data_IF_804288867628
#
_entry.id   IF_804288867628
#
_cell.length_a   1.000
_cell.length_b   1.000
_cell.length_c   1.000
_cell.angle_alpha   90.00
_cell.angle_beta   90.00
_cell.angle_gamma   90.00
#
_symmetry.space_group_name_H-M   'P 1'
#
loop_
_entity.id
_entity.type
_entity.pdbx_description
1 polymer ?
#
# COMPACT_ATOMS: atom_id res chain seq x y z
N UNK A 1 17.30 -1.62 14.51
CA UNK A 1 16.95 -2.63 13.59
C UNK A 1 17.24 -1.98 12.12
N UNK A 2 17.81 -3.16 11.67
CA UNK A 2 17.80 -2.57 10.07
C UNK A 2 16.84 -3.86 9.59
N UNK A 3 15.81 -2.98 8.47
CA UNK A 3 15.12 -4.29 7.80
C UNK A 3 15.55 -4.70 6.64
N UNK A 4 15.97 -6.21 6.79
CA UNK A 4 16.44 -6.58 5.15
C UNK A 4 15.65 -7.54 4.87
N UNK A 5 14.53 -7.19 4.80
CA UNK A 5 13.21 -8.20 3.85
C UNK A 5 12.98 -7.32 2.76
N UNK A 6 13.16 -5.80 3.07
CA UNK A 6 12.81 -5.02 1.51
C UNK A 6 14.10 -5.15 0.32
N UNK A 7 13.33 -5.17 -0.49
CA UNK A 7 14.14 -5.28 -2.39
C UNK A 7 14.67 -3.56 -2.68
N UNK A 8 16.07 -2.77 -2.12
CA UNK A 8 16.16 -1.76 -3.11
C UNK A 8 15.92 -2.02 -5.02
N UNK A 9 15.50 -0.89 -5.12
CA UNK A 9 15.56 -0.13 -6.41
C UNK A 9 15.87 0.97 -6.61
N UNK A 10 17.38 1.48 -7.26
CA UNK A 10 17.22 2.95 -7.85
C UNK A 10 16.76 3.36 -8.98
N UNK A 11 15.74 4.19 -9.48
CA UNK A 11 15.60 4.86 -9.59
C UNK A 11 16.50 5.77 -10.57
N UNK A 12 16.97 6.55 -10.00
CA UNK A 12 17.60 7.60 -10.43
C UNK A 12 19.06 7.89 -9.04
N UNK A 13 19.96 9.00 -9.18
CA UNK A 13 20.88 9.09 -7.96
C UNK A 13 20.14 9.76 -6.60
N UNK A 14 19.37 9.82 -6.38
CA UNK A 14 19.00 10.85 -5.53
C UNK A 14 17.46 9.89 -5.09
N UNK A 15 17.01 8.68 -5.84
CA UNK A 15 15.54 8.61 -5.28
C UNK A 15 15.45 6.71 -5.72
N UNK A 16 15.02 6.35 -4.46
CA UNK A 16 15.50 4.76 -3.70
C UNK A 16 13.73 4.46 -3.62
N UNK A 17 13.62 3.50 -4.28
CA UNK A 17 12.23 2.36 -4.17
C UNK A 17 12.57 1.53 -3.24
N UNK A 18 11.87 1.37 -2.09
CA UNK A 18 12.16 0.25 -1.17
C UNK A 18 10.50 -0.90 -0.90
N UNK A 19 10.40 -2.02 -1.41
CA UNK A 19 9.20 -2.73 -2.06
C UNK A 19 9.73 -4.24 -0.83
N UNK A 20 8.60 -4.33 -0.79
CA UNK A 20 8.72 -5.42 0.95
C UNK A 20 8.98 -6.89 -0.60
N UNK A 21 9.83 -7.73 0.37
CA UNK A 21 10.62 -8.93 -0.61
C UNK A 21 9.58 -9.96 -0.58
N UNK A 22 8.27 -10.20 0.38
CA UNK A 22 7.06 -10.80 -0.02
C UNK A 22 5.73 -10.18 -0.33
N UNK A 23 6.08 -8.84 -0.87
CA UNK A 23 5.15 -8.46 -1.66
C UNK A 23 4.16 -9.31 -2.58
N UNK A 24 2.90 -9.21 -2.64
CA UNK A 24 2.35 -10.35 -3.76
C UNK A 24 2.32 -9.56 -5.37
N UNK A 25 2.97 -10.09 -6.43
CA UNK A 25 3.03 -9.63 -8.09
C UNK A 25 2.11 -10.42 -8.67
N UNK A 26 1.10 -11.24 -8.12
CA UNK A 26 -0.03 -12.14 -8.76
C UNK A 26 -0.82 -11.18 -9.93
N UNK A 27 -0.76 -11.61 -10.95
CA UNK A 27 -1.32 -10.17 -12.12
C UNK A 27 -3.00 -10.76 -11.97
N UNK A 28 -3.30 -11.66 -12.07
CA UNK A 28 -4.70 -12.33 -12.11
C UNK A 28 -6.11 -12.25 -11.21
N UNK A 29 -5.40 -11.27 -10.37
CA UNK A 29 -5.94 -10.83 -9.32
C UNK A 29 -5.66 -9.40 -8.49
N UNK A 30 -6.82 -8.50 -8.08
CA UNK A 30 -6.61 -7.15 -7.84
C UNK A 30 -5.65 -7.45 -6.83
N UNK A 31 -4.48 -6.76 -6.47
CA UNK A 31 -3.59 -6.17 -5.57
C UNK A 31 -2.89 -4.91 -5.58
N UNK A 32 -2.83 -4.48 -3.62
CA UNK A 32 -2.29 -3.01 -4.05
C UNK A 32 -1.19 -3.55 -2.77
N UNK A 33 -0.17 -2.98 -3.15
CA UNK A 33 1.39 -3.12 -2.23
C UNK A 33 1.50 -1.52 -1.73
N UNK A 34 2.13 -1.44 -1.25
CA UNK A 34 2.83 -0.16 -0.59
C UNK A 34 4.32 -0.21 -1.16
N UNK A 35 4.94 0.67 -1.70
CA UNK A 35 6.49 1.29 -1.16
C UNK A 35 6.85 2.44 -0.64
N UNK A 36 7.85 2.37 -0.23
CA UNK A 36 8.48 3.09 0.44
C UNK A 36 9.24 3.98 -0.36
N UNK A 37 9.33 5.37 -0.68
CA UNK A 37 10.10 6.29 -1.77
C UNK A 37 11.16 6.82 -0.64
N UNK A 38 12.34 6.91 -0.57
CA UNK A 38 13.33 7.85 -0.25
C UNK A 38 13.49 8.95 -1.10
N UNK A 39 13.46 9.77 -0.92
CA UNK A 39 14.22 10.99 -2.30
C UNK A 39 15.45 12.10 -1.26
N UNK A 40 16.42 11.30 -1.78
CA UNK A 40 17.86 12.23 -0.91
C UNK A 40 17.82 13.59 -1.07
N UNK A 41 17.49 14.24 -2.30
CA UNK A 41 17.90 15.44 -2.94
C UNK A 41 16.78 16.49 -2.22
N UNK A 42 15.96 15.62 -1.47
CA UNK A 42 14.77 16.52 -0.99
C UNK A 42 14.62 15.97 0.75
N UNK A 43 15.76 15.20 0.74
CA UNK A 43 15.55 14.84 2.39
C UNK A 43 14.21 14.43 2.73
N UNK A 44 13.41 13.78 2.35
CA UNK A 44 11.80 13.48 2.36
C UNK A 44 11.65 11.67 1.88
N UNK A 45 10.57 10.89 3.10
CA UNK A 45 10.09 9.60 2.85
C UNK A 45 8.93 9.93 2.27
N UNK A 46 8.58 9.09 1.83
CA UNK A 46 7.11 8.88 1.41
C UNK A 46 6.43 7.90 1.55
N UNK A 47 5.37 7.06 1.34
CA UNK A 47 4.37 5.66 0.67
C UNK A 47 3.83 6.12 -1.07
N UNK A 48 4.05 5.09 -1.47
CA UNK A 48 3.41 5.08 -2.47
C UNK A 48 2.33 3.88 -2.63
N UNK A 49 1.45 3.79 -3.17
CA UNK A 49 0.55 2.84 -3.74
C UNK A 49 0.95 2.55 -4.67
N UNK A 50 1.00 0.97 -5.11
CA UNK A 50 1.22 0.20 -6.27
C UNK A 50 0.29 -0.94 -6.54
N UNK A 51 -0.76 -0.54 -7.14
CA UNK A 51 -1.76 -1.48 -7.68
C UNK A 51 -0.71 -2.33 -9.05
N UNK A 52 -1.32 -3.49 -8.81
CA UNK A 52 -0.48 -4.37 -9.96
C UNK A 52 -0.98 -4.57 -11.61
N UNK A 53 -0.84 -5.02 -12.12
CA UNK A 53 -1.32 -5.34 -14.07
C UNK A 53 -3.17 -5.46 -13.93
N UNK A 54 -3.50 -5.70 -12.77
CA UNK A 54 -5.05 -6.08 -12.71
C UNK A 54 -6.11 -4.61 -12.74
N UNK A 55 -5.19 -3.32 -12.58
CA UNK A 55 -5.95 -2.26 -12.43
C UNK A 55 -5.63 -1.56 -13.93
N UNK A 56 -6.98 -1.54 -14.50
CA UNK A 56 -6.64 -0.77 -16.11
C UNK A 56 -6.18 0.39 -15.96
N UNK A 57 -6.74 1.55 -15.04
CA UNK A 57 -6.00 2.33 -14.40
C UNK A 57 -5.41 2.41 -13.03
N UNK A 58 -3.97 2.80 -13.11
CA UNK A 58 -2.75 2.77 -11.92
C UNK A 58 -3.32 4.04 -10.99
N UNK A 59 -4.14 5.20 -11.78
CA UNK A 59 -3.60 6.05 -10.78
C UNK A 59 -5.26 6.68 -10.67
N UNK A 60 -6.13 6.25 -11.41
CA UNK A 60 -7.61 6.08 -10.78
C UNK A 60 -8.51 4.74 -10.86
N UNK A 61 -8.62 4.66 -8.80
CA UNK A 61 -9.17 3.14 -9.13
C UNK A 61 -10.45 3.58 -7.96
N UNK A 62 -11.08 2.34 -7.59
CA UNK A 62 -11.98 2.60 -6.43
C UNK A 62 -12.05 1.00 -5.52
N UNK A 63 -12.13 1.20 -4.53
CA UNK A 63 -12.37 0.19 -3.72
C UNK A 63 -13.98 0.60 -2.81
N UNK A 64 -14.15 -0.94 -2.71
CA UNK A 64 -15.61 -1.40 -1.70
C UNK A 64 -15.27 -1.48 -0.52
N UNK A 65 -15.62 -1.53 0.36
CA UNK A 65 -15.75 -2.34 2.00
C UNK A 65 -17.13 -2.65 2.41
N UNK A 66 -16.84 -3.52 3.00
CA UNK A 66 -18.08 -4.52 3.88
C UNK A 66 -17.94 -4.92 5.27
N UNK A 67 -18.47 -4.05 5.84
CA UNK A 67 -18.16 -4.71 7.35
C UNK A 67 -18.56 -6.10 7.63
N UNK A 68 -18.48 -7.31 7.96
CA UNK A 68 -18.61 -8.93 8.01
C UNK A 68 -19.87 -8.94 9.17
N UNK A 69 -20.87 -9.27 8.69
CA UNK A 69 -22.47 -9.04 10.12
C UNK A 69 -22.79 -7.58 10.27
N UNK A 70 -22.37 -6.78 9.16
CA UNK A 70 -22.95 -5.56 9.35
C UNK A 70 -23.51 -4.90 8.09
N UNK A 71 -24.67 -3.89 8.12
CA UNK A 71 -25.09 -3.43 6.81
C UNK A 71 -24.17 -2.70 6.77
N UNK A 72 -23.12 -2.08 7.27
CA UNK A 72 -22.20 -0.71 7.18
C UNK A 72 -21.43 -1.22 5.55
N UNK A 73 -21.05 -0.30 4.78
CA UNK A 73 -20.35 -0.78 3.23
C UNK A 73 -20.15 0.97 2.84
N UNK A 74 -19.35 0.99 2.25
CA UNK A 74 -18.23 2.51 1.60
C UNK A 74 -17.51 1.47 0.12
N UNK A 75 -16.82 3.30 -0.43
CA UNK A 75 -16.52 2.94 -1.12
C UNK A 75 -14.81 4.01 -1.07
N UNK A 76 -13.58 3.44 -1.10
CA UNK A 76 -12.79 4.53 -1.14
C UNK A 76 -12.20 4.89 -2.68
N UNK A 77 -12.17 5.87 -3.14
CA UNK A 77 -11.39 6.09 -4.42
C UNK A 77 -10.46 6.85 -3.95
N UNK A 78 -9.04 6.53 -5.30
CA UNK A 78 -7.83 6.87 -5.43
C UNK A 78 -7.96 7.35 -6.61
N UNK A 79 -7.56 8.78 -6.71
CA UNK A 79 -6.91 9.92 -8.04
C UNK A 79 -5.94 9.71 -8.16
N UNK A 80 -4.69 9.44 -7.51
CA UNK A 80 -3.04 9.53 -7.91
C UNK A 80 -2.58 11.42 -7.83
N UNK A 81 -3.43 11.61 -6.91
CA UNK A 81 -2.56 13.47 -7.17
C UNK A 81 -1.70 13.36 -6.20
N UNK A 82 -1.11 12.57 -5.93
CA UNK A 82 0.51 12.56 -5.10
C UNK A 82 0.66 12.31 -3.50
N UNK A 83 1.84 12.77 -2.76
CA UNK A 83 2.58 11.91 -2.13
C UNK A 83 1.09 11.88 -0.76
N UNK A 84 0.83 12.86 -0.57
CA UNK A 84 0.04 12.81 0.72
C UNK A 84 -1.41 12.16 0.75
N UNK A 85 -1.62 11.73 -1.06
CA UNK A 85 -2.48 11.12 -1.01
C UNK A 85 -2.37 9.49 -0.89
N UNK A 86 -1.06 9.32 -1.38
CA UNK A 86 -0.90 7.78 -0.66
C UNK A 86 -1.12 7.52 0.47
N UNK A 87 -0.55 8.32 1.07
CA UNK A 87 -0.79 8.11 2.67
C UNK A 87 -1.84 8.39 3.45
N UNK A 88 -2.72 9.19 2.93
CA UNK A 88 -3.86 8.82 3.48
C UNK A 88 -4.84 8.42 2.81
N UNK A 89 -5.27 7.93 1.77
CA UNK A 89 -5.67 6.40 0.96
C UNK A 89 -4.75 5.16 2.09
N UNK A 90 -3.94 4.83 2.15
CA UNK A 90 -2.90 3.59 2.92
C UNK A 90 -3.70 3.67 4.33
N UNK A 91 -3.70 4.58 4.92
CA UNK A 91 -4.28 5.30 6.32
C UNK A 91 -5.57 4.75 6.44
N UNK A 92 -6.62 5.15 5.42
CA UNK A 92 -7.95 4.74 5.10
C UNK A 92 -7.67 3.02 5.01
N UNK A 93 -7.39 2.61 4.06
CA UNK A 93 -7.09 1.04 3.90
C UNK A 93 -6.77 0.50 5.26
N UNK A 94 -5.74 0.53 5.79
CA UNK A 94 -5.28 0.06 7.15
C UNK A 94 -6.44 0.57 8.24
N UNK A 95 -7.33 0.92 8.53
CA UNK A 95 -8.59 0.89 9.49
C UNK A 95 -10.04 0.11 9.23
N UNK A 96 -9.45 -0.02 8.14
CA UNK A 96 -10.88 -1.27 7.49
C UNK A 96 -10.09 -2.55 7.27
N UNK A 97 -8.64 -2.81 7.10
CA UNK A 97 -7.83 -4.14 7.80
C UNK A 97 -8.07 -4.68 8.85
N UNK A 98 -8.32 -4.04 9.87
CA UNK A 98 -8.48 -4.55 11.30
C UNK A 98 -9.87 -5.11 11.89
N UNK A 99 -10.90 -4.52 10.79
CA UNK A 99 -12.38 -4.50 11.41
C UNK A 99 -13.06 -6.07 10.77
N UNK A 100 -11.99 -7.05 9.71
CA UNK A 100 -12.93 -7.93 8.70
C UNK A 100 -13.76 -7.31 7.22
N UNK A 101 -12.58 -7.56 5.95
CA UNK A 101 -13.27 -7.52 4.72
C UNK A 101 -13.03 -6.10 3.86
N UNK A 102 -12.34 -5.96 2.77
CA UNK A 102 -12.24 -5.02 1.66
C UNK A 102 -12.41 -5.79 0.32
N UNK A 103 -13.44 -5.44 -0.53
CA UNK A 103 -13.61 -5.95 -1.23
C UNK A 103 -13.97 -5.25 -2.52
N UNK A 104 -12.46 -5.58 -3.46
CA UNK A 104 -13.02 -4.24 -4.97
C UNK A 104 -13.95 -4.47 -5.91
N UNK A 105 -14.75 -3.87 -6.18
CA UNK A 105 -15.38 -3.56 -7.46
C UNK A 105 -15.22 -4.12 -8.65
N UNK A 106 -15.71 -4.56 -9.90
CA UNK A 106 -15.74 -5.48 -10.54
C UNK A 106 -15.63 -7.38 -11.15
N UNK A 107 -15.19 -7.62 -9.47
CA UNK A 107 -15.20 -9.12 -10.12
C UNK A 107 -15.67 -9.64 -8.66
N UNK A 108 -15.70 -9.02 -7.31
CA UNK A 108 -16.49 -9.68 -6.30
C UNK A 108 -14.74 -10.67 -5.63
N UNK A 109 -13.33 -10.07 -6.17
CA UNK A 109 -12.39 -10.47 -5.48
C UNK A 109 -12.19 -9.71 -4.37
N UNK A 110 -11.45 -10.42 -3.41
CA UNK A 110 -10.56 -10.23 -2.41
C UNK A 110 -9.40 -9.21 -2.74
N UNK A 111 -9.70 -8.20 -2.19
CA UNK A 111 -8.36 -7.07 -3.10
C UNK A 111 -6.82 -7.80 -1.64
N UNK A 112 -7.32 -8.41 -0.14
CA UNK A 112 -6.71 -7.99 1.06
C UNK A 112 -6.72 -9.54 1.35
N UNK A 113 -6.09 -10.32 1.49
CA UNK A 113 -6.29 -11.86 2.25
C UNK A 113 -5.13 -12.02 3.58
N UNK A 114 -4.70 -12.56 4.54
CA UNK A 114 -4.02 -12.84 5.30
C UNK A 114 -2.34 -11.85 4.73
N UNK A 115 -2.03 -12.93 3.62
CA UNK A 115 -0.42 -12.74 3.08
C UNK A 115 -0.27 -11.23 3.06
N UNK A 116 -1.60 -11.02 1.88
CA UNK A 116 -1.22 -9.33 1.45
C UNK A 116 -1.73 -8.16 2.92
N UNK A 117 -2.68 -9.03 3.35
CA UNK A 117 -2.99 -7.54 4.68
C UNK A 117 -1.70 -7.43 5.63
N UNK A 118 -0.99 -8.32 5.83
CA UNK A 118 0.11 -8.52 6.56
C UNK A 118 1.05 -7.94 5.60
N UNK A 119 1.72 -7.88 4.61
CA UNK A 119 2.74 -7.13 4.10
C UNK A 119 2.35 -5.71 4.04
N UNK A 120 1.20 -5.08 3.35
CA UNK A 120 0.72 -4.42 3.22
C UNK A 120 0.61 -3.34 4.77
N UNK A 121 0.12 -4.18 6.35
CA UNK A 121 0.18 -3.43 7.32
C UNK A 121 1.66 -3.20 8.05
N UNK A 122 2.71 -4.12 7.74
CA UNK A 122 3.97 -4.01 7.89
C UNK A 122 4.56 -3.10 7.08
N UNK A 123 4.31 -3.04 5.93
CA UNK A 123 5.08 -1.81 5.49
C UNK A 123 4.82 -0.11 5.58
N UNK A 124 3.51 -0.40 5.87
CA UNK A 124 2.57 1.21 6.47
C UNK A 124 3.34 1.71 7.54
N UNK A 125 3.62 0.25 8.60
CA UNK A 125 4.19 0.40 10.45
C UNK A 125 5.57 0.78 10.07
N UNK A 126 6.42 -0.21 8.98
CA UNK A 126 7.90 0.66 8.86
C UNK A 126 8.15 1.60 8.40
N UNK A 127 7.37 2.50 7.56
CA UNK A 127 7.48 3.81 6.89
C UNK A 127 7.28 4.41 8.37
N UNK A 128 5.99 4.55 9.37
CA UNK A 128 6.23 5.20 10.54
C UNK A 128 7.39 5.16 11.15
N UNK A 129 8.14 4.12 11.80
CA UNK A 129 9.46 3.30 12.18
C UNK A 129 10.48 4.54 11.46
N UNK A 130 10.57 4.36 10.46
CA UNK A 130 11.27 4.98 9.73
C UNK A 130 11.37 6.29 9.78
N UNK A 131 10.04 7.30 9.66
CA UNK A 131 9.84 8.52 9.74
C UNK A 131 10.36 8.39 11.20
N UNK A 132 10.08 8.46 12.12
CA UNK A 132 10.30 8.35 13.77
C UNK A 132 12.36 8.30 14.29
N UNK A 133 12.71 7.84 12.97
CA UNK A 133 14.01 7.43 13.08
C UNK A 133 14.56 5.90 14.02
N UNK A 134 13.21 5.07 14.55
CA UNK A 134 13.51 3.86 15.15
C UNK A 134 13.98 2.57 14.49
N UNK A 135 13.98 2.77 12.95
CA UNK A 135 14.12 1.78 11.61
C UNK A 135 14.78 2.45 10.55
N UNK A 136 16.39 1.69 10.29
CA UNK A 136 16.84 2.25 9.11
C UNK A 136 16.54 1.09 8.24
N UNK A 137 16.56 1.31 6.77
CA UNK A 137 16.92 0.58 5.76
C UNK A 137 18.13 0.32 5.54
#
# INVERSE_FOLDING_TARGET
MSATYYEKEQYDNDVEYYRHYYRVTETHMPVINLAIISDRGKDSLRLKIEPNEFFYDKKLFSIFWKVKGSTDFGQFFYDGEGPLYDYEFAAEICKYLQIDLIEMNYCGMPLFDKRRTEVFIKTFEDFHKMVSGELAL
#
